data_IF_370198545568
#
_entry.id   IF_370198545568
#
_cell.length_a   1.000
_cell.length_b   1.000
_cell.length_c   1.000
_cell.angle_alpha   90.00
_cell.angle_beta   90.00
_cell.angle_gamma   90.00
#
_symmetry.space_group_name_H-M   'P 1'
#
loop_
_entity.id
_entity.type
_entity.pdbx_description
1 polymer ?
#
# COMPACT_ATOMS: atom_id res chain seq x y z
N UNK A 1 -13.70 111.53 -88.61
CA UNK A 1 -13.96 111.39 -87.23
C UNK A 1 -14.44 110.29 -86.69
N UNK A 2 -15.60 110.03 -86.83
CA UNK A 2 -16.79 109.18 -86.62
C UNK A 2 -16.00 107.45 -86.84
N UNK A 3 -16.18 107.41 -87.67
CA UNK A 3 -15.09 106.09 -88.57
C UNK A 3 -14.20 105.25 -87.22
N UNK A 4 -13.12 106.43 -87.05
CA UNK A 4 -12.45 106.22 -86.08
C UNK A 4 -12.42 106.18 -84.35
N UNK A 5 -13.76 107.04 -84.16
CA UNK A 5 -14.30 106.74 -82.99
C UNK A 5 -15.23 105.52 -82.67
N UNK A 6 -15.49 104.75 -83.56
CA UNK A 6 -16.52 103.62 -84.04
C UNK A 6 -15.57 102.19 -83.34
N UNK A 7 -14.63 102.79 -84.81
CA UNK A 7 -13.25 101.70 -84.52
C UNK A 7 -12.77 101.11 -83.13
N UNK A 8 -12.02 102.34 -82.77
CA UNK A 8 -11.46 102.42 -81.12
C UNK A 8 -12.23 102.22 -80.48
N UNK A 9 -13.88 102.34 -79.95
CA UNK A 9 -14.65 101.86 -78.70
C UNK A 9 -14.61 100.41 -79.52
N UNK A 10 -15.05 100.27 -80.72
CA UNK A 10 -15.15 98.56 -80.71
C UNK A 10 -14.06 98.07 -80.20
N UNK A 11 -12.67 98.23 -80.63
CA UNK A 11 -11.47 97.60 -80.52
C UNK A 11 -11.59 97.41 -78.87
N UNK A 12 -12.00 98.68 -77.92
CA UNK A 12 -11.80 99.07 -76.34
C UNK A 12 -12.84 97.68 -75.86
N UNK A 13 -13.78 97.99 -76.49
CA UNK A 13 -15.32 96.78 -76.00
C UNK A 13 -14.63 95.92 -76.25
N UNK A 14 -14.36 94.99 -77.59
CA UNK A 14 -13.94 93.93 -77.59
C UNK A 14 -12.86 93.24 -76.77
N UNK A 15 -12.00 94.30 -76.95
CA UNK A 15 -10.67 93.60 -76.38
C UNK A 15 -10.97 93.77 -74.23
N UNK A 16 -11.88 94.86 -73.99
CA UNK A 16 -11.97 94.44 -72.73
C UNK A 16 -12.96 93.59 -72.28
N UNK A 17 -14.12 93.22 -73.22
CA UNK A 17 -15.21 92.60 -73.05
C UNK A 17 -13.94 91.14 -72.95
N UNK A 18 -13.26 90.59 -73.76
CA UNK A 18 -12.35 89.19 -74.18
C UNK A 18 -11.72 89.05 -73.26
N UNK A 19 -10.88 90.19 -72.99
CA UNK A 19 -9.73 89.83 -71.55
C UNK A 19 -10.54 89.67 -70.32
N UNK A 20 -12.13 90.50 -70.14
CA UNK A 20 -12.59 90.24 -68.64
C UNK A 20 -13.21 88.93 -69.07
N UNK A 21 -13.81 88.56 -69.53
CA UNK A 21 -14.32 87.26 -70.02
C UNK A 21 -13.18 86.25 -69.90
N UNK A 22 -12.00 86.17 -70.56
CA UNK A 22 -11.08 85.19 -71.04
C UNK A 22 -10.51 85.51 -69.42
N UNK A 23 -9.89 85.91 -69.05
CA UNK A 23 -9.29 85.60 -67.30
C UNK A 23 -10.38 85.68 -66.57
N UNK A 24 -11.25 86.12 -66.43
CA UNK A 24 -12.47 85.46 -65.47
C UNK A 24 -13.21 84.12 -65.54
N UNK A 25 -13.43 83.53 -66.66
CA UNK A 25 -13.14 82.29 -66.54
C UNK A 25 -12.55 81.18 -66.93
N UNK A 26 -11.13 82.04 -67.47
CA UNK A 26 -10.01 81.23 -67.10
C UNK A 26 -9.13 81.28 -65.68
N UNK A 27 -9.32 82.09 -64.69
CA UNK A 27 -8.85 82.31 -63.39
C UNK A 27 -9.93 81.15 -62.75
N UNK A 28 -11.56 81.69 -62.94
CA UNK A 28 -12.37 80.53 -62.15
C UNK A 28 -12.13 79.33 -62.35
N UNK A 29 -12.20 78.99 -63.63
CA UNK A 29 -11.99 77.31 -63.90
C UNK A 29 -10.61 76.90 -63.79
N UNK A 30 -9.77 77.37 -63.80
CA UNK A 30 -8.68 76.77 -63.50
C UNK A 30 -8.38 76.82 -61.76
N UNK A 31 -8.90 77.61 -61.50
CA UNK A 31 -8.49 77.92 -59.82
C UNK A 31 -9.71 76.53 -59.26
N UNK A 32 -10.94 76.70 -59.89
CA UNK A 32 -12.33 75.99 -59.20
C UNK A 32 -11.39 73.97 -59.58
N UNK A 33 -11.19 73.97 -60.72
CA UNK A 33 -10.28 72.77 -61.27
C UNK A 33 -9.25 72.07 -60.64
N UNK A 34 -8.56 73.01 -60.11
CA UNK A 34 -7.04 73.02 -59.13
C UNK A 34 -7.40 72.49 -57.44
N UNK A 35 -8.08 73.33 -57.05
CA UNK A 35 -8.69 72.92 -56.00
C UNK A 35 -9.35 71.54 -55.59
N UNK A 36 -10.73 71.27 -56.58
CA UNK A 36 -11.49 70.26 -56.78
C UNK A 36 -10.15 68.90 -56.67
N UNK A 37 -9.26 69.41 -57.56
CA UNK A 37 -8.22 67.71 -57.48
C UNK A 37 -7.39 68.05 -56.33
N UNK A 38 -6.78 68.64 -56.05
CA UNK A 38 -6.12 69.12 -54.90
C UNK A 38 -6.75 68.61 -53.51
N UNK A 39 -8.02 68.80 -52.91
CA UNK A 39 -8.72 68.52 -51.90
C UNK A 39 -9.24 66.90 -52.46
N UNK A 40 -9.32 66.25 -53.59
CA UNK A 40 -9.63 64.89 -54.15
C UNK A 40 -8.23 64.11 -53.73
N UNK A 41 -6.96 64.82 -53.83
CA UNK A 41 -5.52 64.31 -53.56
C UNK A 41 -5.45 63.69 -51.74
N UNK A 42 -5.29 64.96 -51.38
CA UNK A 42 -5.72 65.81 -49.89
C UNK A 42 -6.29 63.90 -48.88
N UNK A 43 -7.67 64.34 -49.69
CA UNK A 43 -8.94 63.46 -48.99
C UNK A 43 -7.93 61.34 -49.75
N UNK A 44 -7.52 61.48 -50.29
CA UNK A 44 -7.55 60.19 -51.01
C UNK A 44 -5.89 59.80 -49.78
N UNK A 45 -5.10 61.20 -49.77
CA UNK A 45 -4.19 60.30 -48.93
C UNK A 45 -4.19 60.70 -47.69
N UNK A 46 -4.94 60.92 -47.28
CA UNK A 46 -5.54 61.22 -45.32
C UNK A 46 -6.08 59.72 -45.65
N UNK A 47 -7.24 59.42 -46.19
CA UNK A 47 -8.11 58.41 -45.80
C UNK A 47 -6.69 56.84 -46.44
N UNK A 48 -6.06 56.61 -46.94
CA UNK A 48 -5.22 55.90 -47.03
C UNK A 48 -4.01 55.90 -46.14
N UNK A 49 -3.82 56.71 -45.66
CA UNK A 49 -2.68 56.64 -44.67
C UNK A 49 -3.42 56.54 -43.12
N UNK A 50 -4.90 56.92 -43.26
CA UNK A 50 -5.08 56.89 -41.92
C UNK A 50 -5.70 55.17 -41.72
N UNK A 51 -6.49 54.43 -42.96
CA UNK A 51 -6.61 53.34 -42.79
C UNK A 51 -5.55 52.44 -42.60
N UNK A 52 -4.77 52.71 -43.23
CA UNK A 52 -3.18 51.73 -43.71
C UNK A 52 -2.92 51.74 -42.39
N UNK A 53 -2.59 52.79 -41.42
CA UNK A 53 -1.81 53.12 -40.04
C UNK A 53 -2.76 52.06 -39.08
N UNK A 54 -4.02 53.02 -39.31
CA UNK A 54 -5.19 52.22 -38.15
C UNK A 54 -5.49 50.97 -38.49
N UNK A 55 -5.73 50.27 -39.51
CA UNK A 55 -5.69 48.97 -39.55
C UNK A 55 -4.06 48.26 -39.56
N UNK A 56 -3.50 48.47 -39.77
CA UNK A 56 -1.87 47.74 -39.90
C UNK A 56 -1.31 48.00 -38.38
N UNK A 57 -1.13 49.14 -37.80
CA UNK A 57 -1.20 49.17 -36.58
C UNK A 57 -1.92 48.43 -35.56
N UNK A 58 -3.28 48.37 -35.80
CA UNK A 58 -4.16 47.95 -34.70
C UNK A 58 -4.18 46.38 -35.10
N UNK A 59 -4.66 45.52 -36.10
CA UNK A 59 -4.38 44.70 -36.59
C UNK A 59 -2.63 43.66 -36.28
N UNK A 60 -1.68 44.28 -36.34
CA UNK A 60 -0.68 43.70 -36.15
C UNK A 60 -0.15 43.76 -34.55
N UNK A 61 -0.53 44.71 -33.89
CA UNK A 61 -0.38 45.11 -32.62
C UNK A 61 -1.45 44.27 -31.76
N UNK A 62 -3.25 43.99 -32.32
CA UNK A 62 -3.19 43.27 -31.22
C UNK A 62 -3.26 41.62 -31.78
N UNK A 63 -3.21 41.09 -32.68
CA UNK A 63 -2.73 40.40 -33.18
C UNK A 63 -1.77 39.20 -32.41
N UNK A 64 -0.66 40.25 -32.75
CA UNK A 64 0.65 40.01 -32.12
C UNK A 64 1.11 39.68 -30.54
N UNK A 65 0.20 40.75 -30.03
CA UNK A 65 0.16 41.00 -28.38
C UNK A 65 -0.69 39.76 -28.24
N UNK A 66 -1.65 39.49 -28.38
CA UNK A 66 -2.66 38.56 -28.10
C UNK A 66 -2.48 37.33 -28.38
N UNK A 67 -2.38 36.69 -29.39
CA UNK A 67 -1.59 35.57 -30.11
C UNK A 67 -0.49 35.19 -29.14
N UNK A 68 1.24 36.32 -29.63
CA UNK A 68 1.87 35.93 -28.64
C UNK A 68 1.72 35.75 -26.75
N UNK A 69 1.14 36.57 -26.45
CA UNK A 69 0.88 36.36 -24.96
C UNK A 69 -0.28 35.62 -24.56
N UNK A 70 -1.13 35.14 -25.20
CA UNK A 70 -2.23 34.52 -24.84
C UNK A 70 -1.94 33.25 -24.97
N UNK A 71 -0.91 32.90 -26.36
CA UNK A 71 -0.89 31.40 -26.37
C UNK A 71 0.39 30.93 -25.95
N UNK A 72 1.33 31.72 -25.16
CA UNK A 72 2.89 31.60 -24.47
C UNK A 72 2.32 31.64 -23.05
N UNK A 73 1.55 32.28 -22.48
CA UNK A 73 1.12 32.07 -21.16
C UNK A 73 0.40 30.86 -21.21
N UNK A 74 -0.94 30.74 -22.17
CA UNK A 74 -1.53 29.36 -22.14
C UNK A 74 -1.01 28.28 -22.35
N UNK A 75 0.13 27.99 -23.55
CA UNK A 75 1.11 26.81 -23.54
C UNK A 75 2.47 26.99 -21.95
N UNK A 76 2.60 27.35 -21.79
CA UNK A 76 3.70 27.91 -20.59
C UNK A 76 2.86 27.50 -19.29
N UNK A 77 1.47 27.87 -18.95
CA UNK A 77 1.00 27.58 -17.25
C UNK A 77 0.71 26.34 -17.96
N UNK A 78 -0.20 26.22 -18.72
CA UNK A 78 -0.60 24.86 -18.57
C UNK A 78 -0.01 23.08 -18.74
N UNK A 79 0.90 23.67 -19.80
CA UNK A 79 2.65 22.32 -19.94
C UNK A 79 3.32 22.68 -18.24
N UNK A 80 3.45 23.77 -17.92
CA UNK A 80 4.38 23.61 -16.61
C UNK A 80 3.38 23.28 -15.38
N UNK A 81 2.05 23.73 -15.27
CA UNK A 81 1.06 23.36 -14.63
C UNK A 81 0.90 21.73 -13.88
N UNK A 82 0.71 21.34 -15.68
CA UNK A 82 0.18 20.09 -15.73
C UNK A 82 1.06 19.19 -15.93
N UNK A 83 2.20 19.48 -16.23
CA UNK A 83 3.81 18.28 -15.82
C UNK A 83 4.07 18.55 -14.74
N UNK A 84 4.06 19.55 -13.81
CA UNK A 84 4.59 19.94 -12.53
C UNK A 84 3.68 18.95 -11.56
N UNK A 85 2.64 19.05 -12.09
CA UNK A 85 1.51 18.56 -11.00
C UNK A 85 1.78 17.01 -11.20
N UNK A 86 1.12 16.43 -12.24
CA UNK A 86 1.41 15.60 -12.69
C UNK A 86 2.22 14.65 -12.29
N UNK A 87 3.84 15.24 -12.58
CA UNK A 87 4.43 14.27 -12.30
C UNK A 87 5.04 14.51 -10.82
N UNK A 88 4.97 15.86 -9.99
CA UNK A 88 4.92 15.56 -8.74
C UNK A 88 4.25 15.00 -7.99
N UNK A 89 2.70 14.95 -7.84
CA UNK A 89 1.56 13.99 -7.89
C UNK A 89 1.79 12.38 -7.87
N UNK A 90 2.05 12.26 -9.51
CA UNK A 90 2.18 10.56 -9.91
C UNK A 90 3.42 10.26 -8.78
N UNK A 91 4.98 10.73 -8.89
CA UNK A 91 5.43 10.35 -8.13
C UNK A 91 5.78 10.16 -6.86
N UNK A 92 5.45 11.23 -6.26
CA UNK A 92 5.15 11.27 -4.88
C UNK A 92 4.09 10.29 -4.71
N UNK A 93 2.75 10.72 -4.82
CA UNK A 93 2.12 9.65 -4.51
C UNK A 93 2.14 7.97 -4.71
N UNK A 94 2.84 7.52 -5.79
CA UNK A 94 3.30 6.30 -6.28
C UNK A 94 4.59 6.54 -5.47
N UNK A 95 5.54 6.95 -5.06
CA UNK A 95 6.65 6.31 -4.49
C UNK A 95 5.95 6.72 -2.86
N UNK A 96 5.91 7.54 -2.58
CA UNK A 96 5.14 7.59 -0.69
C UNK A 96 4.24 5.58 -0.62
N UNK A 97 3.25 5.90 -1.46
CA UNK A 97 2.45 4.87 -1.21
C UNK A 97 2.64 3.49 -1.63
N UNK A 98 3.55 3.15 -2.43
CA UNK A 98 4.24 1.92 -2.63
C UNK A 98 5.37 1.58 -1.61
N UNK A 99 6.45 2.68 -1.14
CA UNK A 99 7.22 2.07 0.04
C UNK A 99 6.63 2.13 1.04
N UNK A 100 5.87 2.98 1.28
CA UNK A 100 4.83 3.03 2.61
C UNK A 100 4.23 1.63 2.89
N UNK A 101 3.55 1.29 2.01
CA UNK A 101 2.89 -0.14 2.02
C UNK A 101 3.70 -0.82 1.82
N UNK A 102 4.72 -1.79 0.95
CA UNK A 102 5.61 -2.09 0.67
C UNK A 102 6.50 -2.26 2.43
N UNK A 103 7.27 -1.45 2.46
CA UNK A 103 7.75 -1.30 4.16
C UNK A 103 6.97 -2.03 4.85
N UNK A 104 5.82 -0.89 5.27
CA UNK A 104 4.56 -1.22 6.37
C UNK A 104 4.20 -3.12 6.43
N UNK A 105 3.65 -3.24 5.57
CA UNK A 105 3.61 -4.52 5.55
C UNK A 105 4.18 -5.41 5.11
N UNK A 106 5.40 -5.41 4.48
CA UNK A 106 6.20 -6.45 4.84
C UNK A 106 7.06 -6.52 6.03
N UNK A 107 7.08 -4.89 7.01
CA UNK A 107 7.86 -5.75 7.51
C UNK A 107 7.00 -5.91 9.20
N UNK A 108 5.59 -5.45 9.04
CA UNK A 108 4.30 -5.97 10.16
C UNK A 108 4.13 -7.42 9.87
N UNK A 109 4.18 -8.06 8.48
CA UNK A 109 3.70 -9.34 7.95
C UNK A 109 4.67 -10.01 8.85
N UNK A 110 6.23 -9.71 8.61
CA UNK A 110 7.44 -10.31 8.58
C UNK A 110 7.83 -10.65 9.93
N UNK A 111 7.75 -9.27 10.91
CA UNK A 111 7.62 -9.07 12.38
C UNK A 111 6.35 -10.52 12.88
N UNK A 112 5.08 -9.56 12.61
CA UNK A 112 4.27 -10.51 13.02
C UNK A 112 4.26 -11.74 12.87
N UNK A 113 4.68 -12.56 11.76
CA UNK A 113 4.54 -13.77 11.30
C UNK A 113 5.64 -14.21 12.41
N UNK A 114 7.50 -13.74 12.44
CA UNK A 114 8.13 -14.38 12.85
C UNK A 114 8.26 -14.80 14.65
N UNK A 115 7.65 -13.74 15.05
CA UNK A 115 7.71 -13.50 16.54
C UNK A 115 5.90 -14.14 17.06
N UNK A 116 5.19 -14.22 16.26
CA UNK A 116 4.28 -14.88 16.60
C UNK A 116 4.15 -16.53 16.78
N UNK A 117 4.96 -16.82 15.32
CA UNK A 117 5.40 -18.39 14.99
C UNK A 117 6.13 -18.36 16.04
N UNK A 118 7.62 -18.03 16.24
CA UNK A 118 8.45 -18.24 16.47
C UNK A 118 8.11 -18.53 18.05
N UNK A 119 7.42 -17.48 18.32
CA UNK A 119 6.96 -17.61 20.27
C UNK A 119 6.31 -18.27 20.65
N UNK A 120 4.54 -18.63 19.43
CA UNK A 120 3.62 -19.13 19.89
C UNK A 120 4.15 -21.15 19.48
N UNK A 121 5.26 -21.19 18.53
CA UNK A 121 5.63 -22.80 18.38
C UNK A 121 6.32 -22.88 19.58
N UNK A 122 7.58 -22.07 20.12
CA UNK A 122 8.56 -22.12 20.81
C UNK A 122 7.61 -22.86 22.79
N UNK A 123 6.82 -21.84 22.59
CA UNK A 123 6.34 -21.79 23.77
C UNK A 123 5.07 -22.74 24.14
N UNK A 124 4.84 -23.05 23.15
CA UNK A 124 3.45 -24.15 22.69
C UNK A 124 3.87 -25.57 22.82
N UNK A 125 5.10 -25.59 21.97
CA UNK A 125 6.31 -26.80 21.88
C UNK A 125 6.40 -27.02 23.36
N UNK A 126 7.57 -26.07 23.98
CA UNK A 126 8.37 -26.31 25.26
C UNK A 126 7.19 -26.48 26.31
N UNK A 127 6.55 -26.10 26.63
CA UNK A 127 5.37 -25.92 27.86
C UNK A 127 4.69 -27.36 27.37
N UNK A 128 4.34 -27.89 26.14
CA UNK A 128 3.31 -28.95 26.23
C UNK A 128 4.20 -30.01 26.17
N UNK A 129 5.26 -30.24 25.63
CA UNK A 129 6.49 -31.50 25.66
C UNK A 129 6.62 -31.52 27.22
N UNK A 130 7.14 -29.82 27.54
CA UNK A 130 7.83 -30.35 29.01
C UNK A 130 6.96 -30.85 29.83
N UNK A 131 5.62 -30.18 30.13
CA UNK A 131 4.79 -30.24 31.16
C UNK A 131 4.13 -31.63 30.85
N UNK A 132 3.70 -32.03 29.51
CA UNK A 132 2.89 -33.34 29.53
C UNK A 132 4.11 -34.53 29.41
N UNK A 133 5.19 -34.48 28.80
CA UNK A 133 6.17 -35.37 29.35
C UNK A 133 6.67 -35.84 30.81
N UNK A 134 6.29 -34.77 31.60
CA UNK A 134 7.33 -34.64 32.69
C UNK A 134 5.96 -35.08 33.22
N UNK A 135 4.99 -34.37 33.31
CA UNK A 135 3.57 -34.94 34.20
C UNK A 135 3.32 -36.79 34.02
N UNK A 136 3.36 -36.88 32.73
CA UNK A 136 2.90 -38.51 31.80
C UNK A 136 4.26 -39.08 32.59
N UNK A 137 5.15 -38.91 32.56
CA UNK A 137 6.40 -39.51 32.60
C UNK A 137 6.11 -40.08 34.61
N UNK A 138 6.45 -38.81 35.16
CA UNK A 138 6.23 -38.46 36.82
C UNK A 138 4.94 -39.89 37.28
N UNK A 139 3.62 -39.18 37.03
CA UNK A 139 2.62 -39.60 37.05
C UNK A 139 2.27 -41.59 37.14
N UNK A 140 2.88 -41.79 35.30
CA UNK A 140 2.67 -43.20 35.21
C UNK A 140 3.56 -43.67 36.13
N UNK A 141 5.16 -43.19 36.00
CA UNK A 141 6.55 -43.92 36.74
C UNK A 141 6.08 -44.42 38.13
N UNK A 142 5.40 -43.28 38.66
CA UNK A 142 5.05 -42.75 39.72
C UNK A 142 4.33 -44.10 40.06
N UNK A 143 3.07 -44.42 39.88
CA UNK A 143 1.46 -44.40 40.19
C UNK A 143 1.76 -46.24 39.29
N UNK A 144 2.32 -46.36 38.40
CA UNK A 144 2.47 -47.90 37.93
C UNK A 144 3.58 -48.23 38.81
N UNK A 145 4.67 -47.97 38.84
CA UNK A 145 5.97 -48.37 40.03
C UNK A 145 5.55 -48.88 41.17
N UNK A 146 4.72 -47.99 41.88
CA UNK A 146 4.37 -47.69 43.26
C UNK A 146 3.21 -48.68 43.59
N UNK A 147 1.80 -48.69 42.64
CA UNK A 147 1.07 -49.83 42.38
C UNK A 147 1.62 -50.89 41.95
N UNK A 148 2.33 -51.09 41.37
CA UNK A 148 2.78 -52.02 41.07
C UNK A 148 3.49 -53.23 41.85
N UNK A 149 4.55 -52.46 42.21
CA UNK A 149 5.59 -52.76 43.67
C UNK A 149 4.81 -53.24 44.73
N UNK A 150 4.35 -52.11 45.22
CA UNK A 150 3.49 -52.34 46.24
C UNK A 150 2.49 -53.43 46.02
N UNK A 151 1.58 -53.35 45.84
CA UNK A 151 0.52 -54.41 45.45
C UNK A 151 0.72 -55.85 45.10
N UNK A 152 1.92 -55.93 44.00
CA UNK A 152 2.66 -57.24 43.90
C UNK A 152 3.30 -57.82 44.74
N UNK A 153 4.96 -57.00 45.14
CA UNK A 153 5.18 -57.51 46.67
C UNK A 153 4.21 -57.62 47.71
N UNK A 154 3.47 -56.88 47.97
CA UNK A 154 2.52 -57.05 48.92
C UNK A 154 1.54 -58.50 49.16
N UNK A 155 1.14 -58.18 47.78
CA UNK A 155 -0.07 -59.77 48.06
C UNK A 155 1.09 -60.95 47.47
N UNK A 156 2.28 -60.94 46.52
CA UNK A 156 2.56 -61.70 46.51
C UNK A 156 3.42 -62.19 47.52
N UNK A 157 4.24 -61.23 48.15
CA UNK A 157 5.38 -61.83 49.75
C UNK A 157 3.81 -61.96 50.64
N UNK A 158 3.03 -61.18 50.84
CA UNK A 158 1.83 -62.02 52.20
C UNK A 158 1.33 -63.17 51.61
N UNK A 159 0.52 -63.31 50.22
CA UNK A 159 -0.09 -64.46 50.13
C UNK A 159 1.31 -65.83 50.11
N UNK A 160 2.33 -65.69 49.08
CA UNK A 160 2.86 -66.70 49.62
C UNK A 160 3.46 -66.55 50.67
N UNK A 161 4.69 -66.03 51.10
CA UNK A 161 5.05 -66.23 52.70
C UNK A 161 3.67 -67.40 53.70
N UNK A 162 2.65 -66.06 53.92
CA UNK A 162 1.26 -66.98 54.84
C UNK A 162 1.07 -68.29 53.76
N UNK A 163 0.70 -68.44 53.23
CA UNK A 163 -0.04 -69.74 52.31
C UNK A 163 1.41 -70.93 52.86
N UNK A 164 2.33 -70.60 52.04
CA UNK A 164 3.41 -71.29 51.94
C UNK A 164 4.03 -71.60 53.44
N UNK A 165 4.13 -70.90 54.24
CA UNK A 165 4.61 -70.93 55.90
C UNK A 165 3.66 -71.78 56.17
N UNK A 166 2.17 -71.63 56.27
CA UNK A 166 1.35 -72.11 56.82
C UNK A 166 1.15 -73.55 56.48
N UNK A 167 0.80 -73.80 55.31
CA UNK A 167 0.70 -75.44 54.11
C UNK A 167 2.15 -76.14 55.01
N UNK A 168 3.44 -75.35 54.76
CA UNK A 168 4.48 -76.06 54.69
C UNK A 168 4.83 -76.74 56.34
N UNK A 169 4.72 -75.30 57.35
CA UNK A 169 4.74 -75.99 58.31
C UNK A 169 3.91 -76.65 59.41
N UNK A 170 2.52 -76.29 58.79
CA UNK A 170 1.41 -77.35 59.48
C UNK A 170 1.45 -79.03 58.92
N UNK A 171 1.65 -78.82 57.46
CA UNK A 171 1.97 -79.94 57.39
C UNK A 171 3.24 -80.91 57.60
N UNK A 172 4.45 -80.12 57.58
CA UNK A 172 5.93 -80.72 57.93
C UNK A 172 5.78 -81.14 59.29
N UNK A 173 5.02 -79.89 60.12
CA UNK A 173 4.83 -80.37 61.97
C UNK A 173 4.05 -81.77 61.49
N UNK A 174 2.57 -81.50 61.06
CA UNK A 174 1.46 -82.73 61.66
C UNK A 174 2.47 -83.94 61.35
N UNK A 175 2.62 -83.90 60.02
CA UNK A 175 3.25 -85.37 59.31
C UNK A 175 4.45 -85.97 60.43
N UNK A 176 5.25 -84.50 60.87
CA UNK A 176 6.49 -85.22 61.42
C UNK A 176 6.03 -85.76 63.07
N UNK A 177 5.52 -84.97 63.67
CA UNK A 177 5.30 -84.68 64.76
C UNK A 177 3.96 -86.10 65.12
N UNK A 178 3.32 -86.29 63.75
CA UNK A 178 2.27 -87.60 63.92
C UNK A 178 3.38 -88.70 63.67
N UNK A 179 4.41 -88.73 62.96
CA UNK A 179 4.82 -89.84 62.18
C UNK A 179 5.76 -90.57 63.42
N UNK A 180 6.61 -89.28 64.39
CA UNK A 180 7.57 -89.35 65.13
C UNK A 180 6.67 -89.95 66.25
N UNK A 181 5.90 -89.43 66.59
CA UNK A 181 4.91 -89.44 68.13
C UNK A 181 4.55 -91.43 67.87
N UNK A 182 4.02 -91.20 66.79
CA UNK A 182 3.29 -92.58 66.74
C UNK A 182 4.61 -93.99 66.27
N UNK A 183 5.67 -93.57 65.79
CA UNK A 183 6.44 -94.25 66.00
C UNK A 183 7.22 -94.61 66.98
N UNK A 184 7.55 -93.72 68.09
CA UNK A 184 8.16 -94.04 69.18
C UNK A 184 7.06 -94.25 70.24
N UNK A 185 5.72 -93.98 70.11
CA UNK A 185 5.14 -94.86 71.24
C UNK A 185 4.90 -96.25 70.61
N UNK A 186 4.92 -96.58 69.47
CA UNK A 186 5.10 -97.95 69.07
C UNK A 186 5.74 -98.41 69.74
N UNK A 187 7.30 -97.71 69.36
CA UNK A 187 8.40 -98.96 69.97
C UNK A 187 8.51 -98.78 71.29
N UNK A 188 7.99 -97.96 71.88
CA UNK A 188 8.00 -97.61 73.73
C UNK A 188 7.05 -99.14 74.04
N UNK A 189 5.60 -98.77 73.12
CA UNK A 189 4.44 -99.77 73.86
C UNK A 189 4.91 -101.75 73.81
N UNK A 190 5.91 -101.47 72.61
CA UNK A 190 6.33 -103.17 72.32
C UNK A 190 7.77 -103.44 73.04
N UNK A 191 8.07 -102.51 73.69
CA UNK A 191 9.24 -103.05 74.94
C UNK A 191 8.74 -102.93 76.15
N UNK A 192 7.48 -102.16 76.51
CA UNK A 192 6.87 -102.16 77.70
C UNK A 192 6.25 -103.45 77.77
N UNK A 193 5.70 -104.10 76.58
CA UNK A 193 4.94 -105.11 76.68
C UNK A 193 5.91 -106.32 76.87
N UNK A 194 7.00 -106.32 76.20
CA UNK A 194 8.01 -106.88 76.22
C UNK A 194 8.38 -107.32 77.50
N UNK A 195 8.73 -106.38 78.53
CA UNK A 195 9.22 -106.12 79.67
C UNK A 195 8.09 -106.92 80.57
N UNK A 196 7.10 -106.09 80.49
CA UNK A 196 5.54 -106.81 81.74
C UNK A 196 5.80 -108.39 81.26
N UNK A 197 5.81 -109.04 80.17
CA UNK A 197 5.83 -110.35 79.70
C UNK A 197 7.20 -111.35 80.24
N UNK A 198 8.45 -110.71 80.60
CA UNK A 198 9.18 -111.27 81.25
C UNK A 198 9.27 -111.15 82.80
N UNK A 199 8.26 -110.73 83.02
CA UNK A 199 8.13 -110.62 85.05
C UNK A 199 6.75 -111.05 85.46
N UNK A 200 6.24 -112.16 84.64
CA UNK A 200 5.58 -113.04 84.92
C UNK A 200 5.89 -114.82 84.88
#
# INVERSE_FOLDING_TARGET
MIIHVYTYTYTYIHTYIHTYIHTYIHTYIHTYIHTYIHTHTYIHTYIHTYIHTYIHTYTHTYIHTYIHTHIHTYIHTYIHTYIHTYIHTYIHTYIHTYIHTYIHTHTHTYIHTYIYTYIHTYIHTYIHTYIHTHIHIYIHTYIHTYIHTYIHTYIHTYIHTYIHTYIHTYIHTYIHTYIHTHIHTHSLSLTCNYTKQTSL
#
